data_IF_484092736906
#
_entry.id   IF_484092736906
#
_cell.length_a   1.000
_cell.length_b   1.000
_cell.length_c   1.000
_cell.angle_alpha   90.00
_cell.angle_beta   90.00
_cell.angle_gamma   90.00
#
_symmetry.space_group_name_H-M   'P 1'
#
loop_
_entity.id
_entity.type
_entity.pdbx_description
1 polymer ?
#
# COMPACT_ATOMS: atom_id res chain seq x y z
N UNK A 1 -28.47 13.15 22.72
CA UNK A 1 -27.74 11.98 21.94
C UNK A 1 -26.42 12.04 22.15
N UNK A 2 -25.84 13.08 22.65
CA UNK A 2 -24.17 13.65 22.81
C UNK A 2 -23.54 13.63 23.84
N UNK A 3 -24.45 13.60 25.19
CA UNK A 3 -23.66 13.82 26.30
C UNK A 3 -23.05 12.13 26.55
N UNK A 4 -23.55 11.04 26.13
CA UNK A 4 -23.57 9.66 26.11
C UNK A 4 -22.31 9.21 25.72
N UNK A 5 -21.60 10.17 24.38
CA UNK A 5 -20.59 9.69 23.77
C UNK A 5 -19.44 10.46 24.37
N UNK A 6 -19.72 11.82 24.45
CA UNK A 6 -18.71 12.21 25.79
C UNK A 6 -18.34 11.47 27.04
N UNK A 7 -19.10 10.82 27.66
CA UNK A 7 -18.99 10.68 28.51
C UNK A 7 -18.53 9.26 28.56
N UNK A 8 -18.43 8.48 27.46
CA UNK A 8 -17.64 7.54 27.07
C UNK A 8 -16.26 7.94 26.64
N UNK A 9 -16.04 9.04 26.47
CA UNK A 9 -14.76 9.27 25.88
C UNK A 9 -13.88 9.55 26.97
N UNK A 10 -14.65 10.64 28.00
CA UNK A 10 -13.90 10.64 29.21
C UNK A 10 -13.82 9.56 30.35
N UNK A 11 -14.46 8.93 30.24
CA UNK A 11 -14.23 7.57 30.86
C UNK A 11 -12.96 6.52 30.37
N UNK A 12 -12.75 6.75 28.88
CA UNK A 12 -11.87 5.90 28.71
C UNK A 12 -10.11 6.72 28.42
N UNK A 13 -10.55 7.88 28.22
CA UNK A 13 -9.12 9.03 28.70
C UNK A 13 -8.73 8.40 30.39
N UNK A 14 -9.83 8.41 31.08
CA UNK A 14 -9.57 8.46 32.77
C UNK A 14 -8.98 6.72 32.70
N UNK A 15 -9.35 5.45 32.20
CA UNK A 15 -9.25 4.60 32.23
C UNK A 15 -7.83 4.14 31.63
N UNK A 16 -7.13 5.01 30.87
CA UNK A 16 -5.63 4.90 29.79
C UNK A 16 -4.79 5.78 30.59
N UNK A 17 -5.14 7.12 31.74
CA UNK A 17 -4.28 7.71 32.23
C UNK A 17 -4.02 6.81 33.52
N UNK A 18 -4.90 6.07 34.13
CA UNK A 18 -4.47 5.33 35.06
C UNK A 18 -3.66 3.78 34.92
N UNK A 19 -3.97 3.33 33.77
CA UNK A 19 -2.86 2.19 33.38
C UNK A 19 -2.03 2.69 32.99
N UNK A 20 -1.56 4.23 32.39
CA UNK A 20 0.37 4.55 32.24
C UNK A 20 0.69 4.40 33.27
N UNK A 21 -0.04 5.79 34.22
CA UNK A 21 0.57 6.09 35.19
C UNK A 21 1.07 4.55 36.15
N UNK A 22 0.58 3.67 36.04
CA UNK A 22 0.87 1.97 37.15
C UNK A 22 1.98 1.65 36.45
N UNK A 23 1.97 1.65 34.97
CA UNK A 23 2.90 0.93 34.28
C UNK A 23 4.17 1.76 34.53
N UNK A 24 3.72 3.09 34.52
CA UNK A 24 5.32 4.20 34.95
C UNK A 24 6.07 4.22 36.29
N UNK A 25 5.27 3.19 37.57
CA UNK A 25 5.87 3.32 38.65
C UNK A 25 6.34 2.02 39.12
N UNK A 26 6.15 1.15 38.17
CA UNK A 26 6.57 -0.57 38.43
C UNK A 26 8.37 -0.21 37.21
N UNK A 27 8.54 0.51 36.33
CA UNK A 27 10.02 0.92 35.49
C UNK A 27 10.74 1.56 36.48
N UNK A 28 10.70 2.16 37.31
CA UNK A 28 11.66 3.10 38.31
C UNK A 28 12.80 2.30 39.67
N UNK A 29 12.14 1.26 40.05
CA UNK A 29 12.68 0.43 40.66
C UNK A 29 14.13 -0.73 39.69
N UNK A 30 14.23 -0.79 38.49
CA UNK A 30 15.84 -1.69 38.02
C UNK A 30 16.44 -1.04 37.00
N UNK A 31 17.76 -1.08 37.36
CA UNK A 31 19.02 -0.63 36.82
C UNK A 31 19.68 0.43 36.39
N UNK A 32 20.19 0.96 37.22
CA UNK A 32 21.18 1.90 37.02
C UNK A 32 22.41 1.53 35.45
N UNK A 33 22.60 1.70 34.69
CA UNK A 33 23.96 1.96 33.99
C UNK A 33 23.54 1.65 32.39
N UNK A 34 23.88 2.98 31.56
CA UNK A 34 23.92 2.59 30.32
C UNK A 34 22.56 2.62 29.81
N UNK A 35 21.43 3.03 29.00
CA UNK A 35 20.41 2.72 28.10
C UNK A 35 20.59 4.00 26.84
N UNK A 36 21.12 3.55 25.82
CA UNK A 36 20.82 4.24 24.79
C UNK A 36 19.31 4.95 24.36
N UNK A 37 19.16 5.50 23.84
CA UNK A 37 17.72 6.41 23.50
C UNK A 37 16.70 5.61 22.46
N UNK A 38 15.69 4.91 23.42
CA UNK A 38 14.88 4.27 22.86
C UNK A 38 13.48 4.86 22.38
N UNK A 39 13.75 5.77 21.32
CA UNK A 39 12.64 6.62 20.47
C UNK A 39 11.19 5.47 20.45
N UNK A 40 10.42 5.42 21.30
CA UNK A 40 8.95 4.97 21.14
C UNK A 40 8.31 5.85 20.02
N UNK A 41 8.41 5.48 18.83
CA UNK A 41 6.99 5.31 17.95
C UNK A 41 5.88 5.04 18.28
N UNK A 42 4.71 5.30 18.57
CA UNK A 42 3.30 4.76 18.51
C UNK A 42 2.83 5.11 16.80
N UNK A 43 2.63 3.48 16.46
CA UNK A 43 2.38 3.02 15.32
C UNK A 43 2.51 1.70 14.72
N UNK A 44 1.53 1.01 14.99
CA UNK A 44 2.12 -0.34 14.36
C UNK A 44 1.56 -0.13 13.30
N UNK A 45 2.47 0.42 12.24
CA UNK A 45 2.61 0.39 10.68
C UNK A 45 3.15 -1.37 10.33
N UNK A 46 1.73 -1.84 9.76
CA UNK A 46 2.65 -3.33 8.96
C UNK A 46 3.53 -2.82 8.07
N UNK A 47 4.89 -3.19 8.65
CA UNK A 47 6.56 -3.43 7.66
C UNK A 47 6.17 -4.41 6.71
N UNK A 48 5.35 -4.09 5.58
CA UNK A 48 5.59 -4.72 4.23
C UNK A 48 6.47 -3.71 4.03
N UNK A 49 7.86 -4.98 3.88
CA UNK A 49 8.64 -4.45 3.05
C UNK A 49 8.37 -3.03 1.85
N UNK A 50 8.82 -1.99 1.85
CA UNK A 50 9.23 -0.91 0.76
C UNK A 50 8.86 -1.71 -0.45
N UNK A 51 7.82 -1.55 -1.36
CA UNK A 51 8.22 -2.66 -2.39
C UNK A 51 9.52 -1.97 -3.26
N UNK A 52 10.00 -1.92 -3.91
CA UNK A 52 10.91 -1.69 -4.27
C UNK A 52 10.66 -1.88 -6.23
N UNK A 53 11.22 -0.78 -6.95
CA UNK A 53 10.87 -0.79 -8.32
C UNK A 53 10.32 -1.57 -9.16
N UNK A 54 11.65 -2.88 -9.21
CA UNK A 54 11.69 -4.36 -9.26
C UNK A 54 10.55 -5.01 -9.30
N UNK A 55 10.25 -4.72 -7.97
CA UNK A 55 8.68 -5.82 -7.37
C UNK A 55 7.37 -5.14 -7.83
N UNK A 56 7.55 -3.80 -8.34
CA UNK A 56 6.24 -3.06 -8.61
C UNK A 56 6.16 -3.22 -9.76
N UNK A 57 7.29 -3.44 -11.05
CA UNK A 57 7.88 -3.58 -12.11
C UNK A 57 7.33 -5.28 -12.48
N UNK A 58 7.29 -6.58 -12.04
CA UNK A 58 6.95 -7.80 -11.78
C UNK A 58 5.12 -8.20 -11.88
N UNK A 59 4.73 -7.12 -10.37
CA UNK A 59 3.20 -6.90 -10.29
C UNK A 59 2.54 -6.67 -11.40
N UNK A 60 2.71 -5.74 -12.08
CA UNK A 60 1.97 -5.11 -13.55
C UNK A 60 1.51 -6.46 -14.65
N UNK A 61 2.27 -7.41 -15.09
CA UNK A 61 2.09 -8.36 -15.92
C UNK A 61 1.25 -9.79 -14.98
N UNK A 62 1.36 -9.63 -13.87
CA UNK A 62 1.03 -10.49 -12.97
C UNK A 62 -0.66 -10.03 -12.81
N UNK A 63 -1.13 -8.51 -12.76
CA UNK A 63 -2.46 -8.16 -12.45
C UNK A 63 -2.91 -7.92 -13.67
N UNK A 64 -3.01 -8.06 -14.99
CA UNK A 64 -3.48 -7.72 -16.37
C UNK A 64 -3.11 -9.02 -17.22
N UNK A 65 -3.73 -9.20 -18.15
CA UNK A 65 -3.47 -10.38 -19.00
C UNK A 65 -2.63 -9.37 -20.18
N UNK A 66 -2.94 -8.57 -20.90
CA UNK A 66 -2.49 -8.02 -22.28
C UNK A 66 -1.08 -7.54 -21.64
N UNK A 67 -0.70 -7.37 -20.54
CA UNK A 67 0.63 -7.18 -20.10
C UNK A 67 1.93 -8.39 -19.83
N UNK A 68 1.09 -9.34 -20.41
CA UNK A 68 1.54 -10.76 -19.94
C UNK A 68 2.91 -11.08 -21.13
N UNK A 69 4.31 -11.06 -20.64
CA UNK A 69 4.95 -11.40 -21.28
C UNK A 69 6.08 -9.68 -21.55
N UNK A 70 5.39 -8.97 -20.60
CA UNK A 70 6.33 -7.39 -20.77
C UNK A 70 7.42 -7.37 -19.81
N UNK A 71 7.99 -6.96 -19.75
CA UNK A 71 9.13 -6.26 -19.25
C UNK A 71 9.05 -4.99 -18.66
N UNK A 72 8.17 -4.26 -17.80
CA UNK A 72 8.03 -3.11 -17.23
C UNK A 72 9.22 -2.16 -16.48
N UNK A 73 9.69 -1.05 -16.97
CA UNK A 73 10.38 -0.41 -15.74
C UNK A 73 10.29 0.72 -15.33
N UNK A 74 10.46 0.48 -14.03
CA UNK A 74 9.80 1.25 -12.76
C UNK A 74 10.92 2.44 -12.58
N UNK A 75 10.20 3.81 -12.00
CA UNK A 75 11.09 4.54 -10.78
C UNK A 75 10.34 5.02 -10.32
N UNK A 76 10.88 5.75 -8.60
CA UNK A 76 10.15 5.87 -7.46
C UNK A 76 9.71 7.04 -7.74
N UNK A 77 8.38 7.55 -7.70
CA UNK A 77 8.15 9.04 -7.26
C UNK A 77 7.54 9.46 -5.79
N UNK A 78 6.92 8.70 -5.27
CA UNK A 78 7.11 8.36 -3.97
C UNK A 78 7.40 7.02 -3.14
N UNK A 79 8.65 6.85 -2.42
CA UNK A 79 8.70 5.58 -1.55
C UNK A 79 7.38 4.93 -1.26
N UNK A 80 7.56 3.73 -1.65
CA UNK A 80 6.25 2.72 -0.99
C UNK A 80 4.91 3.02 -1.33
N UNK A 81 4.89 4.26 -1.89
CA UNK A 81 3.30 4.65 -2.54
C UNK A 81 3.06 4.84 -3.98
N UNK A 82 3.84 5.78 -4.66
CA UNK A 82 3.48 5.69 -6.37
C UNK A 82 5.15 5.76 -6.88
N UNK A 83 5.04 5.27 -8.10
CA UNK A 83 6.58 4.57 -9.21
C UNK A 83 5.29 4.75 -10.78
N UNK A 84 6.19 5.39 -11.37
CA UNK A 84 6.45 5.83 -12.83
C UNK A 84 6.75 4.38 -13.59
N UNK A 85 5.99 3.53 -14.32
CA UNK A 85 6.75 2.87 -15.13
C UNK A 85 6.20 2.63 -16.42
N UNK A 86 7.12 2.41 -17.42
CA UNK A 86 6.94 2.50 -18.38
C UNK A 86 7.69 1.00 -19.11
N UNK A 87 6.39 0.84 -20.42
CA UNK A 87 6.78 -0.58 -20.69
C UNK A 87 7.33 -0.59 -22.42
N UNK A 88 8.24 -0.97 -22.84
CA UNK A 88 8.90 -1.78 -24.04
C UNK A 88 8.28 -3.00 -24.55
N UNK A 89 9.07 -3.15 -25.89
CA UNK A 89 8.59 -4.48 -26.48
C UNK A 89 6.92 -4.36 -26.64
N UNK A 90 6.71 -5.38 -27.62
CA UNK A 90 5.13 -5.72 -28.12
C UNK A 90 4.15 -6.47 -27.29
N UNK A 91 3.23 -5.72 -27.30
CA UNK A 91 2.25 -6.25 -26.06
C UNK A 91 0.57 -5.99 -27.07
N UNK A 92 -0.65 -6.77 -26.44
CA UNK A 92 -2.06 -6.61 -27.46
C UNK A 92 -2.64 -5.77 -26.67
N UNK A 93 -2.46 -4.53 -26.55
CA UNK A 93 -4.18 -4.09 -25.83
C UNK A 93 -5.62 -4.79 -26.87
N UNK A 94 -6.78 -5.08 -25.85
CA UNK A 94 -7.99 -4.99 -26.54
C UNK A 94 -8.65 -4.34 -27.39
N UNK A 95 -8.18 -2.72 -25.88
CA UNK A 95 -8.96 -1.26 -26.96
C UNK A 95 -7.56 -0.38 -27.53
N UNK A 96 -8.34 0.25 -28.40
CA UNK A 96 -6.98 1.13 -29.59
C UNK A 96 -6.98 1.97 -28.26
N UNK A 97 -7.31 2.80 -27.40
CA UNK A 97 -7.23 4.49 -26.36
C UNK A 97 -7.12 3.68 -24.98
N UNK A 98 -5.74 3.38 -24.65
CA UNK A 98 -5.34 2.61 -22.91
C UNK A 98 -5.46 3.89 -21.97
N UNK A 99 -5.50 5.38 -22.64
CA UNK A 99 -5.26 6.60 -21.90
C UNK A 99 -6.46 6.40 -20.81
N UNK A 100 -5.94 6.20 -19.60
CA UNK A 100 -6.80 6.55 -18.48
C UNK A 100 -7.34 4.99 -17.60
N UNK A 101 -6.93 4.01 -18.70
CA UNK A 101 -6.96 2.84 -18.08
C UNK A 101 -6.40 2.01 -17.38
N UNK A 102 -7.13 1.58 -16.33
CA UNK A 102 -6.82 0.97 -15.13
C UNK A 102 -6.72 -0.46 -14.77
N UNK A 103 -5.32 -0.94 -14.20
CA UNK A 103 -5.10 -2.34 -14.21
C UNK A 103 -4.97 -2.54 -13.12
N UNK A 104 -5.03 -3.40 -12.13
CA UNK A 104 -4.26 -4.29 -10.91
C UNK A 104 -3.10 -4.45 -11.11
N UNK A 105 -2.08 -4.16 -10.01
CA UNK A 105 -1.04 -5.22 -9.21
C UNK A 105 -1.41 -6.06 -8.69
N UNK A 106 -0.29 -7.08 -9.03
CA UNK A 106 -0.26 -8.66 -8.36
C UNK A 106 1.00 -8.64 -7.49
N UNK A 107 0.89 -8.78 -6.74
CA UNK A 107 2.47 -9.27 -5.54
C UNK A 107 3.00 -10.57 -5.87
N UNK A 108 3.84 -11.39 -5.66
CA UNK A 108 4.57 -12.51 -5.68
C UNK A 108 3.74 -13.61 -4.90
N UNK A 109 2.85 -13.46 -3.73
CA UNK A 109 1.99 -14.07 -3.00
C UNK A 109 0.95 -14.41 -3.95
N UNK A 110 0.08 -13.58 -5.21
CA UNK A 110 -0.97 -13.58 -5.34
C UNK A 110 -2.36 -12.69 -5.15
N UNK A 111 -1.83 -11.59 -4.50
CA UNK A 111 -2.45 -10.75 -3.89
C UNK A 111 -2.55 -9.58 -4.01
N UNK A 112 -4.06 -8.91 -4.59
CA UNK A 112 -3.84 -7.51 -5.10
C UNK A 112 -3.12 -6.69 -4.14
N UNK A 113 -2.31 -5.52 -4.66
CA UNK A 113 -1.28 -4.87 -3.64
C UNK A 113 -1.28 -3.40 -4.43
N UNK A 114 -2.03 -2.99 -5.18
CA UNK A 114 -2.11 -1.79 -5.76
C UNK A 114 -2.85 -2.05 -7.22
N UNK A 115 -2.39 -1.00 -8.05
CA UNK A 115 -3.07 -0.56 -9.42
C UNK A 115 -1.84 1.03 -10.31
N UNK A 116 -2.70 -0.06 -11.57
CA UNK A 116 -1.93 1.24 -12.61
C UNK A 116 -2.79 1.81 -13.46
N UNK A 117 -2.54 3.17 -13.34
CA UNK A 117 -3.16 4.49 -14.44
C UNK A 117 -2.00 4.52 -15.89
N UNK A 118 -3.02 4.20 -16.88
CA UNK A 118 -2.16 4.53 -18.20
C UNK A 118 -1.85 5.94 -18.44
N UNK A 119 -0.69 6.61 -18.68
CA UNK A 119 -1.11 7.75 -18.88
C UNK A 119 -0.88 8.38 -20.43
N UNK A 120 -0.83 7.46 -21.05
CA UNK A 120 -0.94 7.21 -22.68
C UNK A 120 -1.84 6.56 -23.46
N UNK A 121 -2.18 6.93 -24.48
CA UNK A 121 -2.99 5.99 -25.78
C UNK A 121 -2.52 4.66 -25.87
N UNK A 122 -1.14 4.74 -25.82
CA UNK A 122 -0.42 3.74 -26.25
C UNK A 122 -0.25 2.69 -25.56
N UNK A 123 -0.56 3.39 -24.54
CA UNK A 123 -0.36 2.21 -22.76
C UNK A 123 1.21 1.77 -22.69
N UNK A 124 2.35 2.69 -22.87
CA UNK A 124 3.61 2.27 -22.81
C UNK A 124 3.95 2.99 -21.24
N UNK A 125 3.35 4.07 -20.84
CA UNK A 125 3.60 4.95 -19.72
C UNK A 125 2.12 4.73 -19.13
N UNK A 126 2.94 4.17 -17.53
CA UNK A 126 2.10 4.29 -16.43
C UNK A 126 2.03 5.03 -14.93
N UNK A 127 1.23 5.15 -14.15
CA UNK A 127 1.28 5.78 -12.73
C UNK A 127 0.73 4.40 -12.01
N UNK A 128 1.77 4.02 -11.26
CA UNK A 128 1.03 3.49 -10.23
C UNK A 128 1.24 3.31 -8.86
N UNK A 129 -0.01 2.81 -7.85
CA UNK A 129 -0.26 3.40 -6.45
C UNK A 129 -0.23 2.28 -5.78
N UNK A 130 0.18 1.69 -4.67
CA UNK A 130 0.33 0.79 -3.76
C UNK A 130 -0.11 0.71 -2.30
N UNK A 131 -1.17 -0.49 -2.24
CA UNK A 131 -1.92 -0.71 -1.44
C UNK A 131 -3.03 0.47 -1.36
N UNK A 132 -3.34 1.68 0.17
CA UNK A 132 -4.54 2.48 0.46
C UNK A 132 -4.23 3.92 -0.80
N UNK A 133 -3.19 3.77 -1.26
CA UNK A 133 -3.10 5.14 -2.14
C UNK A 133 -3.75 4.66 -3.82
N UNK A 134 -3.61 3.12 -3.52
CA UNK A 134 -4.43 2.64 -5.08
C UNK A 134 -6.11 2.85 -4.98
N UNK A 135 -6.64 3.03 -4.14
CA UNK A 135 -7.89 2.81 -3.39
C UNK A 135 -8.06 4.16 -3.57
N UNK A 136 -7.37 5.19 -2.99
CA UNK A 136 -7.82 7.07 -2.94
C UNK A 136 -7.87 7.50 -4.21
N UNK A 137 -6.88 6.65 -5.36
CA UNK A 137 -6.95 7.31 -6.38
C UNK A 137 -8.14 6.72 -7.59
N UNK A 138 -9.10 5.73 -6.59
CA UNK A 138 -10.08 5.00 -7.60
C UNK A 138 -9.93 4.10 -8.42
N UNK A 139 -8.57 3.66 -8.66
CA UNK A 139 -7.91 2.51 -9.35
C UNK A 139 -7.93 1.01 -9.45
N UNK A 140 -8.55 0.86 -8.08
CA UNK A 140 -8.72 -0.42 -6.85
C UNK A 140 -9.83 -0.13 -6.15
N UNK A 141 -10.83 -0.72 -6.11
CA UNK A 141 -11.89 -0.80 -4.64
C UNK A 141 -11.20 -1.48 -3.56
N UNK A 142 -12.29 -0.57 -2.39
CA UNK A 142 -11.48 -0.89 -1.17
C UNK A 142 -11.58 -2.05 -0.69
N UNK A 143 -12.19 -3.18 -1.45
CA UNK A 143 -12.51 -4.68 -0.93
C UNK A 143 -11.58 -5.45 -1.77
N UNK A 144 -10.79 -5.21 -2.96
CA UNK A 144 -10.85 -5.64 -4.05
C UNK A 144 -8.90 -5.36 -3.70
N UNK A 145 -8.14 -4.59 -2.57
CA UNK A 145 -7.51 -4.63 -2.19
C UNK A 145 -6.69 -5.74 -0.99
N UNK A 146 -5.57 -6.13 -1.25
CA UNK A 146 -5.66 -7.83 -0.76
C UNK A 146 -6.42 -8.85 -0.84
N UNK A 147 -7.01 -8.71 -2.28
CA UNK A 147 -7.87 -10.25 -2.48
C UNK A 147 -6.80 -11.15 -3.33
N UNK A 148 -6.95 -12.19 -3.57
CA UNK A 148 -6.58 -13.14 -4.04
C UNK A 148 -6.75 -13.15 -5.66
N UNK A 149 -5.66 -13.10 -6.38
CA UNK A 149 -5.58 -12.99 -7.78
C UNK A 149 -4.87 -14.03 -8.32
N UNK A 150 -4.74 -15.29 -8.37
CA UNK A 150 -3.92 -16.25 -9.03
C UNK A 150 -3.68 -16.53 -10.62
N UNK A 151 -4.39 -16.04 -10.98
CA UNK A 151 -4.17 -15.48 -12.78
C UNK A 151 -4.57 -13.80 -13.30
N UNK A 152 -3.88 -13.13 -13.91
CA UNK A 152 -3.79 -11.92 -14.15
C UNK A 152 -5.22 -11.50 -14.91
N UNK A 153 -5.78 -10.74 -14.54
CA UNK A 153 -7.28 -10.33 -14.97
C UNK A 153 -7.61 -9.96 -16.82
N UNK A 154 -8.71 -9.90 -17.16
CA UNK A 154 -9.06 -9.96 -18.74
C UNK A 154 -9.95 -8.55 -18.45
N UNK A 155 -9.48 -7.43 -19.33
CA UNK A 155 -10.10 -6.24 -19.38
C UNK A 155 -9.77 -5.37 -20.32
#
# INVERSE_FOLDING_TARGET
MTDRLSAIGDDLERATGRDLRTHQRRRRRTITGAVAIALLVPGAAVAGSLLTTEEVARSMPAGTKFLAGTTPECTTVTDGVEYHCTIKGDFKAEVEDLKGTVEPTVDATKHVNGGCRSLRSDGREWRCYIGEAAVEQQIIGPDFLGAYAPSPGVG
#
